data_IF_087302613665
#
_entry.id   IF_087302613665
#
_cell.length_a   1.000
_cell.length_b   1.000
_cell.length_c   1.000
_cell.angle_alpha   90.00
_cell.angle_beta   90.00
_cell.angle_gamma   90.00
#
_symmetry.space_group_name_H-M   'P 1'
#
loop_
_entity.id
_entity.type
_entity.pdbx_description
1 polymer ?
#
# COMPACT_ATOMS: atom_id res chain seq x y z
N UNK A 1 -8.85 -20.95 3.19
CA UNK A 1 -8.02 -19.99 2.21
C UNK A 1 -7.75 -18.42 2.63
N UNK A 2 -6.56 -18.04 3.22
CA UNK A 2 -6.39 -17.14 4.02
C UNK A 2 -5.66 -15.94 2.54
N UNK A 3 -6.36 -14.67 3.32
CA UNK A 3 -6.19 -13.73 2.82
C UNK A 3 -6.43 -12.03 3.28
N UNK A 4 -6.05 -11.43 4.27
CA UNK A 4 -6.46 -10.11 4.57
C UNK A 4 -7.94 -9.68 5.33
N UNK A 5 -8.71 -10.64 4.20
CA UNK A 5 -10.05 -10.41 4.80
C UNK A 5 -10.46 -10.89 6.04
N UNK A 6 -9.85 -12.53 6.08
CA UNK A 6 -10.09 -13.32 7.49
C UNK A 6 -9.19 -12.76 8.39
N UNK A 7 -8.09 -12.03 8.49
CA UNK A 7 -7.20 -11.52 9.47
C UNK A 7 -7.84 -9.94 9.93
N UNK A 8 -8.92 -8.98 8.94
CA UNK A 8 -9.43 -7.91 9.58
C UNK A 8 -10.75 -8.74 10.20
N UNK A 9 -11.12 -9.61 10.19
CA UNK A 9 -12.30 -10.31 10.97
C UNK A 9 -11.55 -10.98 12.50
N UNK A 10 -10.58 -11.99 11.94
CA UNK A 10 -10.80 -12.76 13.50
C UNK A 10 -9.45 -11.67 14.51
N UNK A 11 -8.88 -10.76 13.86
CA UNK A 11 -7.97 -10.23 14.92
C UNK A 11 -7.93 -8.72 15.04
N UNK A 12 -7.93 -7.84 13.52
CA UNK A 12 -7.23 -6.46 13.57
C UNK A 12 -8.95 -5.66 13.74
N UNK A 13 -9.87 -6.05 12.86
CA UNK A 13 -11.58 -5.93 13.38
C UNK A 13 -11.35 -4.06 12.62
N UNK A 14 -12.24 -3.14 13.30
CA UNK A 14 -12.15 -1.46 12.75
C UNK A 14 -10.82 -1.23 12.26
N UNK A 15 -9.67 -1.68 12.58
CA UNK A 15 -8.37 -0.74 13.05
C UNK A 15 -7.80 -0.96 11.60
N UNK A 16 -7.80 -2.10 10.65
CA UNK A 16 -7.79 -2.14 9.80
C UNK A 16 -8.44 -2.01 8.67
N UNK A 17 -8.35 -1.40 7.35
CA UNK A 17 -8.78 -1.37 6.01
C UNK A 17 -8.51 -2.25 5.10
N UNK A 18 -8.72 -3.65 4.51
CA UNK A 18 -8.23 -4.24 3.59
C UNK A 18 -9.23 -3.41 1.60
N UNK A 19 -8.47 -3.34 1.45
CA UNK A 19 -9.16 -2.58 -0.36
C UNK A 19 -8.62 -3.77 -1.03
N UNK A 20 -9.43 -4.18 -1.76
CA UNK A 20 -8.99 -5.42 -2.81
C UNK A 20 -9.27 -4.55 -4.33
N UNK A 21 -7.85 -4.04 -4.71
CA UNK A 21 -7.81 -3.17 -5.64
C UNK A 21 -6.29 -3.03 -6.25
N UNK A 22 -6.07 -2.50 -7.17
CA UNK A 22 -4.99 -2.17 -8.52
C UNK A 22 -4.39 -0.71 -7.53
N UNK A 23 -3.72 -0.33 -6.32
CA UNK A 23 -3.23 0.39 -6.05
C UNK A 23 -2.97 1.67 -7.09
N UNK A 24 -2.47 1.37 -8.29
CA UNK A 24 -2.54 2.29 -9.62
C UNK A 24 -4.00 3.21 -9.74
N UNK A 25 -4.96 2.53 -9.66
CA UNK A 25 -6.47 2.94 -10.06
C UNK A 25 -6.83 3.25 -8.45
N UNK A 26 -6.56 2.81 -7.19
CA UNK A 26 -7.54 3.07 -6.40
C UNK A 26 -7.73 4.75 -6.30
N UNK A 27 -8.82 5.09 -5.31
CA UNK A 27 -8.78 6.43 -4.98
C UNK A 27 -8.60 6.63 -3.34
N UNK A 28 -7.64 6.84 -2.72
CA UNK A 28 -8.18 7.06 -1.35
C UNK A 28 -8.91 8.13 -0.79
N UNK A 29 -9.79 7.93 0.21
CA UNK A 29 -10.81 8.76 0.28
C UNK A 29 -10.14 9.71 1.58
N UNK A 30 -8.79 9.39 2.02
CA UNK A 30 -7.61 10.27 2.76
C UNK A 30 -6.48 10.01 2.53
N UNK A 31 -5.74 11.36 2.68
CA UNK A 31 -4.58 10.80 2.04
C UNK A 31 -3.19 10.37 3.14
N UNK A 32 -2.94 9.60 2.92
CA UNK A 32 -1.58 8.60 3.78
C UNK A 32 -0.81 9.75 4.41
N UNK A 33 -0.34 9.30 5.41
CA UNK A 33 0.80 10.34 6.69
C UNK A 33 2.15 9.40 6.34
N UNK A 34 1.79 8.34 6.41
CA UNK A 34 2.95 6.86 5.50
C UNK A 34 2.87 5.77 4.86
N UNK A 35 3.45 5.83 3.79
CA UNK A 35 2.86 4.27 2.84
C UNK A 35 3.86 3.49 3.00
N UNK A 36 4.30 1.99 3.29
CA UNK A 36 4.89 1.37 3.56
C UNK A 36 4.71 0.28 2.60
N UNK A 37 5.88 -0.20 1.97
CA UNK A 37 5.59 -1.54 0.78
C UNK A 37 6.92 -2.09 0.59
N UNK A 38 6.83 -3.13 0.55
CA UNK A 38 7.77 -4.06 -0.04
C UNK A 38 7.49 -4.72 -1.52
N UNK A 39 8.15 -3.72 -2.19
CA UNK A 39 7.82 -4.10 -3.66
C UNK A 39 9.39 -4.12 -4.48
N UNK A 40 10.34 -4.60 -3.51
CA UNK A 40 11.72 -4.75 -4.18
C UNK A 40 12.14 -5.96 -4.44
N UNK A 41 12.17 -6.39 -5.85
CA UNK A 41 12.89 -7.73 -6.12
C UNK A 41 14.39 -8.27 -5.10
N UNK A 42 14.68 -9.13 -5.48
CA UNK A 42 16.11 -9.52 -5.43
C UNK A 42 17.39 -8.96 -5.70
N UNK A 43 16.92 -8.70 -6.93
CA UNK A 43 17.53 -7.09 -7.65
C UNK A 43 16.86 -5.69 -7.66
N UNK A 44 16.85 -5.54 -6.34
CA UNK A 44 15.90 -3.87 -6.54
C UNK A 44 14.91 -3.83 -7.05
N UNK A 45 15.34 -2.78 -8.47
CA UNK A 45 14.05 -2.77 -8.89
C UNK A 45 13.12 -3.97 -10.06
N UNK A 46 13.58 -4.33 -10.02
CA UNK A 46 13.03 -5.76 -10.86
C UNK A 46 11.91 -5.95 -10.68
N UNK A 47 10.48 -5.91 -9.79
CA UNK A 47 9.38 -6.14 -9.44
C UNK A 47 8.65 -4.61 -9.91
N UNK A 48 9.54 -3.84 -10.46
CA UNK A 48 8.81 -2.71 -10.53
C UNK A 48 8.21 -1.39 -9.12
N UNK A 49 8.94 -1.62 -8.20
CA UNK A 49 8.75 -0.82 -7.24
C UNK A 49 8.29 0.42 -7.43
N UNK A 50 9.36 1.32 -8.91
CA UNK A 50 9.47 2.47 -8.38
C UNK A 50 7.92 3.14 -9.38
N UNK A 51 7.43 2.30 -10.79
CA UNK A 51 6.22 2.20 -10.88
C UNK A 51 5.08 2.26 -10.12
N UNK A 52 5.39 1.48 -9.30
CA UNK A 52 3.51 0.95 -8.49
C UNK A 52 3.84 2.44 -7.35
N UNK A 53 5.22 2.97 -6.83
CA UNK A 53 4.85 3.61 -5.57
C UNK A 53 4.87 5.36 -6.38
N UNK A 54 4.89 5.61 -7.58
CA UNK A 54 4.83 6.47 -8.69
C UNK A 54 3.41 7.03 -8.36
N UNK A 55 2.89 5.54 -8.90
CA UNK A 55 1.20 5.50 -8.85
C UNK A 55 0.54 5.79 -7.67
N UNK A 56 1.36 5.39 -6.65
CA UNK A 56 1.20 5.30 -4.85
C UNK A 56 1.01 6.96 -4.42
N UNK A 57 1.84 7.57 -4.93
CA UNK A 57 2.87 8.99 -4.35
C UNK A 57 1.34 10.04 -4.32
N UNK A 58 0.35 10.17 -5.40
CA UNK A 58 -0.38 10.86 -5.10
C UNK A 58 -1.75 10.97 -3.96
N UNK A 59 -1.17 9.50 -3.14
CA UNK A 59 -2.03 9.72 -2.16
C UNK A 59 -1.76 9.91 -0.92
N UNK A 60 -0.47 10.61 -1.02
CA UNK A 60 0.57 10.87 0.05
C UNK A 60 0.22 12.49 0.08
N UNK A 61 0.20 12.84 1.98
CA UNK A 61 0.48 14.19 2.03
C UNK A 61 1.53 14.63 1.64
N UNK A 62 2.36 15.96 2.08
CA UNK A 62 2.99 16.83 1.03
C UNK A 62 4.26 16.43 1.49
N UNK A 63 4.38 15.63 2.74
CA UNK A 63 5.55 15.71 3.54
C UNK A 63 6.21 14.22 4.11
N UNK A 64 6.32 13.51 2.86
CA UNK A 64 6.30 12.10 3.51
C UNK A 64 7.15 11.67 2.96
N UNK A 65 8.25 10.54 3.87
CA UNK A 65 9.55 9.95 3.48
C UNK A 65 8.50 8.43 3.05
N UNK A 66 9.18 7.99 2.24
CA UNK A 66 9.07 6.59 1.41
C UNK A 66 10.47 5.41 2.15
N UNK A 67 9.17 5.00 3.16
CA UNK A 67 10.61 3.59 3.77
C UNK A 67 10.35 2.73 2.39
N UNK A 68 11.78 2.30 2.26
CA UNK A 68 11.53 1.29 1.20
C UNK A 68 12.09 0.30 2.16
#
# INVERSE_FOLDING_TARGET
>A
MFRLENLKEELWGDKVDVVSCDMRHWEAPIRADILVSELLGSFGDNELSPECLDGAQRFLKGRVRVLG
#
